data_IF_518728867115
#
_entry.id   IF_518728867115
#
_cell.length_a   1.000
_cell.length_b   1.000
_cell.length_c   1.000
_cell.angle_alpha   90.00
_cell.angle_beta   90.00
_cell.angle_gamma   90.00
#
_symmetry.space_group_name_H-M   'P 1'
#
loop_
_entity.id
_entity.type
_entity.pdbx_description
1 polymer ?
#
# COMPACT_ATOMS: atom_id res chain seq x y z
N UNK A 1 23.01 6.21 -27.69
CA UNK A 1 21.98 6.09 -28.96
C UNK A 1 20.66 7.34 -28.32
N UNK A 2 20.17 8.55 -29.55
CA UNK A 2 19.62 8.91 -28.82
C UNK A 2 18.29 8.47 -28.84
N UNK A 3 17.47 8.38 -27.94
CA UNK A 3 16.27 8.00 -27.22
C UNK A 3 15.32 8.84 -28.57
N UNK A 4 14.68 7.66 -28.98
CA UNK A 4 13.20 8.28 -29.90
C UNK A 4 11.93 9.02 -29.35
N UNK A 5 11.63 10.49 -29.99
CA UNK A 5 10.38 10.61 -29.20
C UNK A 5 9.49 10.14 -28.36
N UNK A 6 8.76 8.94 -28.98
CA UNK A 6 8.13 8.10 -28.35
C UNK A 6 9.16 7.71 -26.93
N UNK A 7 10.07 7.20 -26.70
CA UNK A 7 10.57 6.59 -25.66
C UNK A 7 10.77 7.77 -24.56
N UNK A 8 10.65 9.53 -24.71
CA UNK A 8 10.21 10.15 -24.07
C UNK A 8 9.66 10.59 -23.23
N UNK A 9 8.44 10.07 -23.81
CA UNK A 9 6.61 10.60 -23.66
C UNK A 9 7.08 9.46 -22.02
N UNK A 10 7.17 8.03 -22.70
CA UNK A 10 6.84 6.52 -21.46
C UNK A 10 7.68 6.57 -20.36
N UNK A 11 8.71 6.84 -20.78
CA UNK A 11 9.43 7.24 -19.76
C UNK A 11 9.42 8.49 -18.84
N UNK A 12 8.95 10.09 -19.18
CA UNK A 12 8.15 10.82 -18.54
C UNK A 12 6.89 10.70 -17.83
N UNK A 13 6.05 9.59 -18.02
CA UNK A 13 4.98 8.86 -17.63
C UNK A 13 5.18 8.50 -16.43
N UNK A 14 6.00 7.02 -16.88
CA UNK A 14 6.35 6.43 -15.50
C UNK A 14 7.04 7.07 -14.23
N UNK A 15 8.41 7.95 -14.71
CA UNK A 15 9.12 8.86 -14.08
C UNK A 15 8.65 10.28 -13.67
N UNK A 16 7.39 10.66 -13.78
CA UNK A 16 6.61 11.42 -13.74
C UNK A 16 6.97 11.84 -11.91
N UNK A 17 7.71 13.14 -11.81
CA UNK A 17 7.38 13.32 -10.84
C UNK A 17 6.42 14.56 -9.85
N UNK A 18 5.76 13.73 -8.97
CA UNK A 18 4.74 14.77 -8.09
C UNK A 18 5.11 15.95 -7.47
N UNK A 19 4.32 17.75 -7.94
CA UNK A 19 5.47 18.62 -7.84
C UNK A 19 4.38 19.17 -6.63
N UNK A 20 2.77 18.94 -6.60
CA UNK A 20 1.87 19.05 -6.14
C UNK A 20 1.11 17.94 -5.15
N UNK A 21 1.29 17.54 -4.27
CA UNK A 21 0.82 16.81 -3.28
C UNK A 21 -0.17 17.01 -3.18
N UNK A 22 -0.69 18.53 -2.89
CA UNK A 22 -2.19 19.13 -2.38
C UNK A 22 -2.89 18.34 -3.84
N UNK A 23 -2.58 18.73 -4.51
CA UNK A 23 -3.49 18.63 -5.76
C UNK A 23 -3.90 16.97 -5.94
N UNK A 24 -3.10 16.21 -5.58
CA UNK A 24 -3.05 14.69 -5.68
C UNK A 24 -4.12 14.14 -4.90
N UNK A 25 -3.47 14.67 -3.20
CA UNK A 25 -4.52 14.27 -2.55
C UNK A 25 -5.93 14.44 -2.63
N UNK A 26 -5.79 15.96 -3.58
CA UNK A 26 -7.80 15.29 -3.67
C UNK A 26 -8.00 15.07 -4.66
N UNK A 27 -7.65 14.79 -6.01
CA UNK A 27 -8.04 13.82 -6.79
C UNK A 27 -8.22 12.72 -6.17
N UNK A 28 -7.14 12.12 -5.05
CA UNK A 28 -7.38 10.43 -4.54
C UNK A 28 -8.64 10.50 -4.06
N UNK A 29 -8.98 11.35 -3.51
CA UNK A 29 -10.74 11.90 -1.94
C UNK A 29 -11.44 11.79 -3.68
N UNK A 30 -11.59 12.42 -4.90
CA UNK A 30 -12.41 12.64 -5.30
C UNK A 30 -12.47 11.67 -6.06
N UNK A 31 -11.95 10.93 -6.54
CA UNK A 31 -11.88 9.59 -7.21
C UNK A 31 -12.26 8.43 -6.68
N UNK A 32 -12.04 8.71 -5.31
CA UNK A 32 -12.46 7.15 -4.38
C UNK A 32 -13.79 7.96 -4.21
N UNK A 33 -14.63 8.80 -4.29
CA UNK A 33 -15.79 9.55 -3.54
C UNK A 33 -16.77 8.90 -4.89
N UNK A 34 -16.11 9.70 -6.31
CA UNK A 34 -16.64 9.42 -7.09
C UNK A 34 -17.08 7.41 -7.85
N UNK A 35 -16.31 6.57 -7.17
CA UNK A 35 -16.16 5.47 -6.92
C UNK A 35 -17.36 4.74 -5.98
N UNK A 36 -17.36 5.11 -5.12
CA UNK A 36 -17.60 4.69 -3.76
C UNK A 36 -19.45 5.19 -4.01
N UNK A 37 -19.46 6.32 -4.91
CA UNK A 37 -20.69 6.91 -4.96
C UNK A 37 -21.35 6.39 -5.76
N UNK A 38 -20.96 6.38 -7.18
CA UNK A 38 -21.37 5.97 -8.11
C UNK A 38 -21.92 4.14 -8.02
N UNK A 39 -21.28 3.62 -7.33
CA UNK A 39 -21.37 2.06 -7.12
C UNK A 39 -22.55 1.53 -6.12
N UNK A 40 -22.87 2.68 -5.33
CA UNK A 40 -24.29 2.58 -4.23
C UNK A 40 -23.27 2.15 -3.43
N UNK A 41 -22.23 2.38 -2.47
CA UNK A 41 -21.38 1.46 -1.59
C UNK A 41 -21.64 2.29 -0.43
N UNK A 42 -22.44 1.44 0.93
CA UNK A 42 -22.96 2.09 1.69
C UNK A 42 -22.12 2.19 3.24
N UNK A 43 -20.63 1.78 2.85
CA UNK A 43 -19.68 1.70 3.93
C UNK A 43 -17.94 1.50 3.55
N UNK A 44 -17.07 2.20 3.89
CA UNK A 44 -15.87 1.74 3.50
C UNK A 44 -15.31 1.26 4.75
N UNK A 45 -14.79 -0.28 4.39
CA UNK A 45 -14.62 -0.69 5.35
C UNK A 45 -12.80 -0.98 5.18
N UNK A 46 -12.08 -0.77 6.48
CA UNK A 46 -10.68 -0.48 6.06
C UNK A 46 -9.74 -1.40 7.27
N UNK A 47 -8.97 -1.84 7.07
CA UNK A 47 -7.85 -2.52 8.16
C UNK A 47 -6.69 -1.82 8.67
N UNK A 48 -7.05 -0.85 9.43
CA UNK A 48 -5.73 -0.09 10.46
C UNK A 48 -4.65 -1.18 10.83
N UNK A 49 -2.99 -0.88 10.39
CA UNK A 49 -2.48 -1.40 10.75
C UNK A 49 -1.77 -0.73 11.46
N UNK A 50 -1.45 0.76 11.39
CA UNK A 50 -0.67 1.89 11.82
C UNK A 50 0.53 2.26 11.22
N UNK A 51 0.88 1.26 10.06
CA UNK A 51 1.53 1.79 9.17
C UNK A 51 0.92 3.14 8.32
N UNK A 52 1.71 3.57 7.25
CA UNK A 52 1.84 5.11 6.91
C UNK A 52 0.75 4.38 5.68
N UNK A 53 1.04 3.13 4.87
CA UNK A 53 0.00 3.25 3.62
C UNK A 53 -1.34 3.28 4.23
N UNK A 54 -1.88 2.16 4.92
CA UNK A 54 -3.31 2.33 6.20
C UNK A 54 -3.67 3.75 6.57
N UNK A 55 -2.69 4.64 6.78
CA UNK A 55 -3.13 5.95 7.41
C UNK A 55 -3.25 6.78 6.29
N UNK A 56 -2.55 6.80 5.50
CA UNK A 56 -2.65 7.69 4.23
C UNK A 56 -4.40 7.59 3.31
N UNK A 57 -4.79 6.19 3.14
CA UNK A 57 -5.60 5.65 2.49
C UNK A 57 -7.13 6.03 3.61
N UNK A 58 -6.24 6.20 5.57
CA UNK A 58 -7.32 6.22 6.40
C UNK A 58 -8.04 7.89 6.25
N UNK A 59 -6.64 8.58 5.89
CA UNK A 59 -7.07 10.32 5.68
C UNK A 59 -7.85 10.37 4.18
N UNK A 60 -7.43 9.41 3.04
CA UNK A 60 -8.41 9.85 2.04
C UNK A 60 -9.86 9.36 2.68
N UNK A 61 -9.78 7.95 2.57
CA UNK A 61 -11.51 7.88 3.47
C UNK A 61 -12.23 8.58 4.41
N UNK A 62 -10.98 9.21 4.82
CA UNK A 62 -11.85 10.13 5.82
C UNK A 62 -12.63 11.59 5.12
N UNK A 63 -11.91 11.96 3.92
CA UNK A 63 -12.44 13.29 3.64
C UNK A 63 -13.70 12.58 2.77
N UNK A 64 -13.66 11.60 2.45
CA UNK A 64 -14.87 11.37 1.62
C UNK A 64 -16.02 10.79 2.47
N UNK A 65 -16.12 10.26 3.80
CA UNK A 65 -16.46 10.38 4.51
C UNK A 65 -17.36 11.55 5.10
N UNK A 66 -16.78 12.61 4.93
CA UNK A 66 -17.05 14.24 5.15
C UNK A 66 -17.99 14.59 4.15
N UNK A 67 -17.20 14.51 2.89
CA UNK A 67 -18.24 14.93 1.83
C UNK A 67 -19.72 14.11 1.74
N UNK A 68 -19.81 12.82 1.99
CA UNK A 68 -20.91 12.03 1.71
C UNK A 68 -21.56 11.49 2.76
N UNK A 69 -21.42 11.46 3.73
CA UNK A 69 -21.58 10.84 4.85
C UNK A 69 -21.63 9.17 5.11
N UNK A 70 -21.18 9.05 4.17
CA UNK A 70 -20.55 7.07 3.79
C UNK A 70 -19.75 7.06 5.31
N UNK A 71 -20.39 5.84 6.25
CA UNK A 71 -19.16 5.98 7.16
C UNK A 71 -18.05 4.97 6.98
N UNK A 72 -16.66 5.44 7.56
CA UNK A 72 -15.35 4.52 7.29
C UNK A 72 -15.77 3.80 8.82
N UNK A 73 -15.16 2.89 8.68
CA UNK A 73 -15.29 1.55 9.37
C UNK A 73 -14.11 0.68 9.78
N UNK A 74 -13.10 1.32 10.93
CA UNK A 74 -11.57 0.83 11.01
C UNK A 74 -11.79 -0.43 11.51
N UNK A 75 -10.74 -1.66 11.70
CA UNK A 75 -10.60 -2.21 12.33
C UNK A 75 -9.21 -2.71 12.35
N UNK A 76 -8.35 -2.55 13.54
CA UNK A 76 -7.27 -2.92 13.82
C UNK A 76 -7.33 -4.57 14.42
N UNK A 77 -6.62 -4.99 13.33
CA UNK A 77 -6.62 -6.97 13.39
C UNK A 77 -5.39 -7.67 13.88
N UNK A 78 -4.58 -7.53 15.51
CA UNK A 78 -3.57 -7.51 15.43
C UNK A 78 -2.90 -8.96 16.18
N UNK A 79 -1.85 -9.87 15.96
CA UNK A 79 -1.72 -11.26 16.27
C UNK A 79 -0.43 -10.98 17.27
N UNK A 80 0.00 -11.60 18.25
CA UNK A 80 1.00 -11.77 18.78
C UNK A 80 2.33 -11.12 18.00
N UNK A 81 2.46 -11.22 16.96
CA UNK A 81 3.75 -10.97 15.94
C UNK A 81 3.52 -9.69 15.90
N UNK A 82 2.58 -8.77 15.71
CA UNK A 82 2.51 -7.09 15.98
C UNK A 82 2.92 -6.70 17.16
N UNK A 83 4.19 -5.50 17.15
CA UNK A 83 4.76 -4.63 17.95
C UNK A 83 3.19 -3.69 18.69
N UNK A 84 3.67 -3.27 19.71
CA UNK A 84 3.19 -2.75 20.63
C UNK A 84 2.56 -1.15 19.78
N UNK A 85 3.50 -0.42 19.44
CA UNK A 85 3.95 0.55 18.53
C UNK A 85 3.12 0.64 17.74
N UNK A 86 2.87 -0.40 16.71
CA UNK A 86 2.18 -0.53 16.05
C UNK A 86 0.77 -1.10 16.02
N UNK A 87 0.43 -1.24 17.08
CA UNK A 87 -1.49 -1.35 17.83
C UNK A 87 -1.31 -0.20 18.15
N UNK A 88 -0.47 0.61 18.91
CA UNK A 88 -1.03 2.00 19.69
C UNK A 88 -0.50 3.29 18.37
N UNK A 89 -0.04 3.27 17.29
CA UNK A 89 -0.34 3.67 16.39
C UNK A 89 -1.47 3.51 15.58
N UNK A 90 -2.65 2.20 15.10
CA UNK A 90 -3.63 1.72 14.48
C UNK A 90 -4.71 2.28 15.02
N UNK A 91 -4.39 2.15 16.71
CA UNK A 91 -5.76 2.55 17.89
C UNK A 91 -5.67 4.00 17.47
N UNK A 92 -4.21 4.89 17.51
CA UNK A 92 -4.47 6.48 17.00
C UNK A 92 -4.96 6.94 15.65
N UNK A 93 -5.08 5.88 14.78
CA UNK A 93 -5.12 6.57 13.35
C UNK A 93 -7.03 5.82 13.34
N UNK A 94 -7.51 4.67 13.92
CA UNK A 94 -8.64 4.43 14.02
C UNK A 94 -9.60 5.47 14.69
N UNK A 95 -8.93 5.75 16.13
CA UNK A 95 -9.89 7.15 16.66
C UNK A 95 -9.93 8.22 15.66
N UNK A 96 -8.92 8.78 15.15
CA UNK A 96 -8.82 10.03 14.50
C UNK A 96 -9.61 9.94 13.44
N UNK A 97 -10.13 9.39 12.23
CA UNK A 97 -10.00 9.11 11.10
C UNK A 97 -11.61 8.24 10.87
N UNK A 98 -11.97 7.14 11.64
CA UNK A 98 -12.93 6.72 11.39
C UNK A 98 -14.28 6.99 12.42
N UNK A 99 -15.51 6.62 11.70
CA UNK A 99 -16.74 6.89 12.44
C UNK A 99 -16.77 5.63 13.17
N UNK A 100 -16.33 4.41 13.56
CA UNK A 100 -15.97 3.55 14.06
C UNK A 100 -15.19 2.85 13.83
N UNK A 101 -14.48 2.46 14.68
CA UNK A 101 -12.79 1.82 15.20
C UNK A 101 -12.92 0.92 16.26
N UNK A 102 -12.63 -0.37 16.22
CA UNK A 102 -12.42 -1.65 17.05
C UNK A 102 -11.21 -2.19 16.89
N UNK A 103 -10.32 -2.48 18.20
CA UNK A 103 -9.37 -3.49 18.20
C UNK A 103 -9.72 -4.80 18.23
N UNK A 104 -9.63 -6.04 17.16
CA UNK A 104 -10.22 -6.87 17.54
C UNK A 104 -8.69 -7.93 17.52
N UNK A 105 -8.51 -8.76 18.47
CA UNK A 105 -7.41 -9.85 18.79
C UNK A 105 -7.68 -11.12 17.82
N UNK A 106 -6.93 -11.24 16.77
CA UNK A 106 -7.43 -12.26 16.46
C UNK A 106 -6.17 -13.39 16.29
N UNK A 107 -5.39 -13.55 17.60
CA UNK A 107 -4.14 -14.50 18.05
C UNK A 107 -4.90 -15.66 18.24
N UNK A 108 -5.92 -15.84 18.93
CA UNK A 108 -6.72 -17.18 19.30
C UNK A 108 -7.16 -18.00 18.06
N UNK A 109 -7.76 -16.98 17.23
CA UNK A 109 -8.17 -17.72 15.98
C UNK A 109 -7.12 -18.02 14.63
N UNK A 110 -5.95 -17.55 15.21
CA UNK A 110 -4.83 -17.73 14.82
C UNK A 110 -4.40 -19.35 15.15
N UNK A 111 -4.00 -19.52 16.41
CA UNK A 111 -3.28 -20.11 17.16
C UNK A 111 -4.26 -21.49 16.66
N UNK A 112 -5.70 -21.62 17.04
CA UNK A 112 -6.70 -22.26 16.65
C UNK A 112 -6.46 -23.54 15.65
N UNK A 113 -6.75 -22.37 14.33
CA UNK A 113 -6.48 -22.82 12.57
C UNK A 113 -5.19 -22.93 12.53
N UNK A 114 -3.93 -23.02 13.06
CA UNK A 114 -2.69 -22.69 12.88
C UNK A 114 -2.41 -24.39 13.18
N UNK A 115 -3.10 -24.84 14.68
CA UNK A 115 -3.08 -26.10 15.22
C UNK A 115 -3.53 -27.05 14.30
N UNK A 116 -4.99 -26.78 13.65
CA UNK A 116 -5.63 -27.78 13.14
C UNK A 116 -4.54 -28.08 11.58
N UNK A 117 -4.08 -27.04 11.27
CA UNK A 117 -3.13 -26.94 9.97
C UNK A 117 -1.95 -28.17 9.92
N UNK A 118 -1.43 -27.71 11.22
CA UNK A 118 -0.53 -28.44 11.18
C UNK A 118 -0.58 -30.13 11.84
N UNK A 119 -1.90 -30.29 12.53
CA UNK A 119 -2.39 -32.03 12.38
C UNK A 119 -2.35 -32.02 10.96
N UNK A 120 -3.29 -31.75 10.69
CA UNK A 120 -3.55 -32.21 9.25
C UNK A 120 -3.03 -32.20 7.87
N UNK A 121 -2.27 -31.53 7.51
CA UNK A 121 -0.65 -31.50 7.09
C UNK A 121 0.70 -31.04 7.08
N UNK A 122 0.66 -31.12 8.57
CA UNK A 122 2.71 -31.25 9.35
C UNK A 122 2.96 -29.77 9.26
N UNK A 123 3.95 -29.55 9.42
CA UNK A 123 4.83 -28.48 10.15
C UNK A 123 4.49 -27.03 8.46
N UNK A 124 4.53 -26.00 9.11
CA UNK A 124 3.99 -24.86 7.99
C UNK A 124 5.17 -24.02 8.08
N UNK A 125 5.31 -23.68 6.90
CA UNK A 125 7.16 -22.82 6.39
C UNK A 125 5.97 -21.26 7.41
N UNK A 126 7.25 -20.68 7.27
CA UNK A 126 7.06 -19.12 7.68
C UNK A 126 5.66 -18.41 6.91
N UNK A 127 6.38 -18.22 5.90
CA UNK A 127 5.29 -17.71 4.74
C UNK A 127 3.94 -18.28 4.69
N UNK A 128 3.98 -19.55 4.90
CA UNK A 128 2.36 -20.02 5.20
C UNK A 128 1.58 -19.76 6.39
N UNK A 129 2.60 -20.14 7.44
CA UNK A 129 2.46 -18.91 8.73
C UNK A 129 1.48 -17.93 8.68
N UNK A 130 2.59 -16.92 7.68
CA UNK A 130 2.18 -15.06 7.10
C UNK A 130 0.40 -15.25 6.60
N UNK A 131 0.58 -16.11 5.42
CA UNK A 131 -0.72 -16.15 4.50
C UNK A 131 -2.04 -16.50 5.62
N UNK A 132 -2.04 -17.17 6.44
CA UNK A 132 -3.23 -17.55 7.44
C UNK A 132 -3.74 -16.34 8.56
N UNK A 133 -2.43 -15.37 8.58
CA UNK A 133 -2.96 -14.60 9.09
C UNK A 133 -3.26 -12.87 8.48
N UNK A 134 -2.69 -13.08 7.20
CA UNK A 134 -3.17 -12.44 6.04
C UNK A 134 -4.70 -12.74 5.81
N UNK A 135 -5.01 -14.00 5.44
CA UNK A 135 -6.14 -14.69 5.25
C UNK A 135 -7.49 -14.32 6.56
N UNK A 136 -7.04 -14.68 7.67
CA UNK A 136 -8.07 -14.11 8.46
C UNK A 136 -8.10 -12.73 8.48
N UNK A 137 -7.38 -11.78 8.24
CA UNK A 137 -7.92 -10.21 8.51
C UNK A 137 -9.04 -10.32 7.58
N UNK A 138 -8.55 -10.70 6.10
CA UNK A 138 -9.40 -10.63 4.99
C UNK A 138 -10.46 -11.26 5.30
N UNK A 139 -10.83 -12.20 6.01
CA UNK A 139 -12.04 -12.97 6.11
C UNK A 139 -13.22 -11.68 7.29
N UNK A 140 -12.12 -11.31 8.22
CA UNK A 140 -12.77 -10.49 9.21
C UNK A 140 -13.69 -9.34 8.06
N UNK A 141 -12.83 -8.18 7.75
CA UNK A 141 -12.69 -7.23 6.78
C UNK A 141 -14.24 -7.51 5.40
N UNK A 142 -13.92 -8.83 5.43
CA UNK A 142 -15.33 -8.42 4.07
C UNK A 142 -16.43 -9.11 4.83
N UNK A 143 -16.27 -9.80 5.52
CA UNK A 143 -17.73 -10.42 6.49
C UNK A 143 -18.11 -8.99 7.08
N UNK A 144 -17.25 -8.26 7.62
CA UNK A 144 -18.00 -6.73 7.94
C UNK A 144 -18.59 -6.05 7.24
N UNK A 145 -17.40 -5.84 6.01
CA UNK A 145 -18.17 -5.33 4.50
C UNK A 145 -19.61 -6.14 3.85
N UNK A 146 -19.90 -7.11 3.98
CA UNK A 146 -20.75 -7.90 3.79
C UNK A 146 -22.34 -6.91 4.79
N UNK A 147 -21.82 -7.15 5.79
CA UNK A 147 -22.65 -6.80 7.31
C UNK A 147 -23.33 -5.02 6.72
N UNK A 148 -22.25 -4.37 6.19
CA UNK A 148 -22.67 -2.64 6.22
C UNK A 148 -22.77 -2.63 4.87
N UNK A 149 -23.22 -3.70 3.67
CA UNK A 149 -22.88 -3.42 2.22
C UNK A 149 -21.78 -2.13 2.04
N UNK A 150 -20.77 -2.92 2.08
CA UNK A 150 -19.76 -1.78 2.22
C UNK A 150 -18.87 -2.74 1.38
N UNK A 151 -17.52 -2.25 1.01
CA UNK A 151 -16.11 -2.61 0.13
C UNK A 151 -15.16 -2.49 1.19
N UNK A 152 -14.49 -3.64 0.97
CA UNK A 152 -12.93 -3.35 1.49
C UNK A 152 -11.48 -2.31 0.55
N UNK A 153 -11.24 -1.25 1.46
CA UNK A 153 -10.34 -0.55 1.12
C UNK A 153 -8.93 -1.00 1.36
N UNK A 154 -8.23 -1.28 -0.12
CA UNK A 154 -6.79 -1.95 -0.24
C UNK A 154 -5.85 -0.63 -0.36
N UNK A 155 -4.66 -1.09 0.62
CA UNK A 155 -3.33 -0.34 1.53
C UNK A 155 -2.29 -0.37 0.45
N UNK A 156 -2.05 -1.09 -0.71
CA UNK A 156 -0.84 -1.94 -1.52
C UNK A 156 -0.92 -0.83 -1.94
N UNK A 157 0.45 -0.35 -1.34
CA UNK A 157 0.91 0.89 -2.94
C UNK A 157 1.83 0.39 -4.09
N UNK A 158 2.20 1.24 -5.39
CA UNK A 158 2.75 0.33 -5.86
C UNK A 158 4.04 -0.39 -6.20
N UNK A 159 4.93 0.24 -4.88
CA UNK A 159 5.92 -0.42 -4.66
C UNK A 159 6.31 -2.29 -4.34
N UNK A 160 5.41 -2.19 -3.23
CA UNK A 160 4.39 -3.52 -2.99
C UNK A 160 3.67 -4.20 -4.19
N UNK A 161 2.86 -3.54 -5.04
CA UNK A 161 2.52 -4.00 -5.89
C UNK A 161 3.15 -4.60 -6.94
N UNK A 162 4.66 -4.25 -7.62
CA UNK A 162 5.37 -4.44 -8.05
C UNK A 162 6.50 -5.73 -7.66
N UNK A 163 6.47 -5.83 -6.50
CA UNK A 163 7.31 -6.70 -5.62
C UNK A 163 6.58 -8.29 -5.46
N UNK A 164 4.83 -7.73 -5.69
CA UNK A 164 4.34 -8.79 -4.75
C UNK A 164 4.59 -9.20 -3.66
N UNK A 165 4.74 -8.07 -2.58
CA UNK A 165 4.20 -8.21 -0.98
C UNK A 165 2.99 -8.04 -0.43
N UNK A 166 2.31 -9.50 -1.39
CA UNK A 166 0.81 -9.57 -0.36
C UNK A 166 0.54 -10.86 -0.71
N UNK A 167 -0.24 -11.04 0.21
CA UNK A 167 -0.77 -12.52 0.16
C UNK A 167 -2.23 -12.48 -0.76
N UNK A 168 -1.83 -13.54 -1.88
CA UNK A 168 -3.61 -14.01 -2.77
C UNK A 168 -4.25 -14.33 -2.17
N UNK A 169 -5.47 -13.66 -2.22
CA UNK A 169 -6.71 -13.88 -1.27
C UNK A 169 -6.57 -13.89 0.07
N UNK A 170 -5.59 -12.97 0.50
CA UNK A 170 -5.71 -12.59 1.42
C UNK A 170 -5.41 -11.01 2.43
N UNK A 171 -4.34 -10.31 2.39
CA UNK A 171 -4.64 -8.55 2.51
C UNK A 171 -4.75 -7.48 1.36
N UNK A 172 -5.39 -8.09 0.45
CA UNK A 172 -5.81 -7.25 -1.08
C UNK A 172 -7.15 -6.92 -0.62
N UNK A 173 -7.31 -5.31 -0.81
CA UNK A 173 -9.32 -5.37 -0.68
C UNK A 173 -9.66 -5.20 -2.07
N UNK A 174 -10.89 -4.84 -2.55
CA UNK A 174 -11.73 -4.20 -3.72
C UNK A 174 -11.52 -3.29 -4.01
N UNK A 175 -10.69 -2.13 -3.43
CA UNK A 175 -10.66 -0.67 -4.19
C UNK A 175 -9.40 0.20 -3.57
N UNK A 176 -8.64 0.24 -4.50
CA UNK A 176 -7.30 0.71 -4.10
C UNK A 176 -7.32 2.04 -4.44
N UNK A 177 -7.14 3.11 -3.65
CA UNK A 177 -7.18 4.51 -3.59
C UNK A 177 -5.15 4.87 -4.11
N UNK A 178 -4.29 3.86 -3.38
CA UNK A 178 -3.12 4.57 -3.50
C UNK A 178 -2.31 3.18 -4.45
N UNK A 179 -2.81 2.60 -5.10
CA UNK A 179 -1.72 1.98 -6.05
C UNK A 179 -1.57 2.14 -6.80
N UNK A 180 -1.63 3.42 -7.32
CA UNK A 180 -0.86 3.93 -8.41
C UNK A 180 0.34 4.98 -7.77
N UNK A 181 0.42 5.13 -6.41
CA UNK A 181 1.55 5.61 -6.19
C UNK A 181 2.86 4.90 -5.44
N UNK A 182 4.32 5.20 -6.08
CA UNK A 182 5.23 4.23 -5.22
C UNK A 182 5.45 4.95 -3.86
N UNK A 183 6.01 3.81 -3.18
CA UNK A 183 6.06 4.15 -1.45
C UNK A 183 6.86 5.63 -1.19
N UNK A 184 7.96 5.60 -1.81
CA UNK A 184 8.51 6.91 -1.62
C UNK A 184 7.37 8.31 -1.79
N UNK A 185 6.12 7.80 -2.75
CA UNK A 185 5.60 8.85 -3.17
C UNK A 185 4.42 9.48 -2.11
N UNK A 186 4.21 7.87 -1.17
CA UNK A 186 3.50 8.11 0.06
C UNK A 186 4.15 8.70 0.96
N UNK A 187 5.11 8.81 1.72
CA UNK A 187 6.04 9.05 2.36
C UNK A 187 6.08 10.69 2.00
N UNK A 188 6.12 11.30 0.70
CA UNK A 188 5.78 12.42 0.60
C UNK A 188 4.56 12.75 0.69
N UNK A 189 3.90 12.54 0.08
CA UNK A 189 2.00 12.71 0.44
C UNK A 189 1.93 12.85 2.04
N UNK A 190 2.72 11.61 2.72
CA UNK A 190 2.11 11.91 4.60
C UNK A 190 2.81 13.53 5.18
N UNK A 191 4.32 13.28 4.69
CA UNK A 191 4.86 14.58 5.00
C UNK A 191 4.19 16.16 4.22
N UNK A 192 3.45 15.69 3.27
CA UNK A 192 2.63 17.16 2.80
C UNK A 192 1.00 17.01 3.66
N UNK A 193 0.53 16.11 3.94
CA UNK A 193 -0.41 15.99 4.70
C UNK A 193 0.07 16.34 6.41
N UNK A 194 0.95 16.64 6.51
CA UNK A 194 1.74 16.93 8.46
C UNK A 194 1.39 17.89 7.82
N UNK A 195 2.06 18.99 7.54
CA UNK A 195 2.23 20.09 7.09
C UNK A 195 0.82 20.96 6.62
N UNK A 196 0.06 20.73 6.09
CA UNK A 196 -1.43 20.73 5.66
C UNK A 196 -2.35 20.91 7.43
N UNK A 197 -2.09 19.65 8.19
CA UNK A 197 -3.04 19.61 9.00
C UNK A 197 -2.19 20.80 10.41
N UNK A 198 -1.03 20.91 10.20
CA UNK A 198 -0.31 21.89 10.91
C UNK A 198 -0.71 23.30 10.50
N UNK A 199 -0.32 23.22 9.29
CA UNK A 199 -0.90 24.42 9.01
C UNK A 199 -2.49 25.18 9.19
N UNK A 200 -3.20 24.44 9.09
CA UNK A 200 -4.93 24.23 9.76
C UNK A 200 -5.35 24.36 10.97
N UNK A 201 -4.53 23.51 11.67
CA UNK A 201 -4.20 23.88 12.99
C UNK A 201 -4.00 25.53 14.28
N UNK A 202 -3.16 26.24 13.08
CA UNK A 202 -2.57 27.87 13.58
C UNK A 202 -4.31 28.87 12.99
N UNK A 203 -4.61 28.22 11.88
CA UNK A 203 -5.44 29.29 11.39
C UNK A 203 -7.16 29.25 12.34
N UNK A 204 -7.18 27.71 12.75
CA UNK A 204 -8.92 27.70 13.46
C UNK A 204 -8.89 28.46 14.65
N UNK A 205 -10.23 29.18 14.76
CA UNK A 205 -10.56 30.13 15.37
C UNK A 205 -11.06 29.21 17.21
N UNK A 206 -11.33 27.80 17.16
CA UNK A 206 -11.95 27.26 17.94
C UNK A 206 -11.10 26.00 18.34
N UNK A 207 -11.18 26.17 19.68
CA UNK A 207 -10.63 24.41 20.36
C UNK A 207 -11.07 23.17 19.90
N UNK A 208 -12.05 23.41 19.16
CA UNK A 208 -12.67 21.72 18.85
C UNK A 208 -11.98 21.53 17.60
N UNK A 209 -11.51 22.60 16.29
CA UNK A 209 -10.90 22.40 15.12
C UNK A 209 -9.52 22.01 15.40
N UNK A 210 -9.18 23.04 16.58
CA UNK A 210 -7.40 22.66 16.46
C UNK A 210 -6.90 20.97 16.89
N UNK A 211 -7.82 20.89 18.43
CA UNK A 211 -7.96 19.38 18.41
C UNK A 211 -8.03 18.73 17.49
N UNK A 212 -8.71 18.72 16.53
CA UNK A 212 -9.57 17.64 15.37
C UNK A 212 -7.75 17.86 14.40
N UNK A 213 -7.74 18.78 14.16
CA UNK A 213 -6.20 19.37 13.30
C UNK A 213 -5.11 18.60 14.00
N UNK A 214 -4.82 18.72 15.56
CA UNK A 214 -3.97 18.12 15.95
C UNK A 214 -3.63 16.68 16.00
N UNK A 215 -5.50 16.21 16.05
CA UNK A 215 -4.81 14.42 16.20
C UNK A 215 -4.59 14.01 14.86
N UNK A 216 -4.89 14.64 13.94
CA UNK A 216 -4.56 14.36 12.61
C UNK A 216 -2.97 14.52 11.96
N UNK A 217 -2.57 15.23 12.75
CA UNK A 217 -0.79 15.23 12.66
C UNK A 217 -0.32 14.08 13.35
N UNK A 218 -1.15 14.28 14.70
CA UNK A 218 -0.06 12.98 15.61
C UNK A 218 -0.37 11.86 14.89
N UNK A 219 -1.50 11.44 14.61
CA UNK A 219 -1.69 9.71 13.73
C UNK A 219 -0.65 9.82 12.71
N UNK A 220 -0.57 10.95 11.82
CA UNK A 220 0.06 10.70 10.43
C UNK A 220 1.87 10.79 10.97
N UNK A 221 1.75 11.57 11.53
CA UNK A 221 3.45 11.46 12.27
C UNK A 221 3.74 10.70 13.34
N UNK A 222 3.25 10.04 13.61
CA UNK A 222 3.40 8.23 14.74
C UNK A 222 3.74 7.26 13.54
N UNK A 223 2.91 7.00 12.77
CA UNK A 223 2.68 5.96 11.29
C UNK A 223 3.65 6.42 10.53
N UNK A 224 4.53 7.96 10.03
CA UNK A 224 5.33 7.74 8.75
C UNK A 224 6.60 7.36 9.98
N UNK A 225 6.67 7.97 11.30
CA UNK A 225 7.77 7.36 12.10
C UNK A 225 8.31 6.05 12.04
N UNK A 226 6.83 4.69 11.87
CA UNK A 226 7.19 3.39 12.13
C UNK A 226 7.94 2.71 10.80
N UNK A 227 9.11 1.69 10.83
CA UNK A 227 9.48 1.31 9.99
C UNK A 227 8.28 0.39 9.01
N UNK A 228 8.10 0.18 8.12
CA UNK A 228 7.21 -0.09 7.09
C UNK A 228 7.26 -1.78 7.27
N UNK A 229 7.02 -2.82 7.38
CA UNK A 229 6.80 -3.97 8.08
C UNK A 229 5.92 -5.01 7.68
N UNK A 230 5.79 -6.24 7.44
CA UNK A 230 4.67 -7.05 7.00
C UNK A 230 3.85 -7.88 7.65
N UNK A 231 4.12 -7.07 9.18
CA UNK A 231 3.84 -7.72 10.26
C UNK A 231 3.57 -9.04 10.50
N UNK A 232 3.94 -9.73 9.43
CA UNK A 232 3.93 -11.44 9.74
C UNK A 232 5.33 -12.26 10.03
N UNK A 233 5.83 -11.46 10.93
CA UNK A 233 7.19 -11.81 11.37
C UNK A 233 7.79 -12.93 10.85
N UNK A 234 8.21 -12.76 9.65
CA UNK A 234 9.37 -12.81 8.68
C UNK A 234 10.38 -12.69 8.61
N UNK A 235 10.39 -11.25 8.41
CA UNK A 235 11.76 -10.07 8.43
C UNK A 235 11.05 -8.90 9.09
N UNK A 236 12.57 -7.83 9.47
CA UNK A 236 11.89 -7.07 10.25
C UNK A 236 11.32 -5.97 9.40
N UNK A 237 12.14 -5.67 8.05
CA UNK A 237 11.46 -5.05 6.71
C UNK A 237 11.84 -5.00 5.54
N UNK A 238 10.73 -4.64 4.74
CA UNK A 238 10.75 -4.53 3.03
C UNK A 238 12.58 -4.74 2.54
N UNK A 239 12.94 -3.69 3.42
CA UNK A 239 14.32 -2.93 3.04
C UNK A 239 15.25 -4.15 2.55
N UNK A 240 15.07 -4.91 4.63
CA UNK A 240 15.79 -6.17 4.88
C UNK A 240 16.16 -7.12 3.86
N UNK A 241 15.08 -7.51 3.13
CA UNK A 241 14.80 -8.52 2.37
C UNK A 241 15.45 -8.33 1.38
N UNK A 242 15.34 -6.86 1.06
CA UNK A 242 15.89 -6.61 -0.76
C UNK A 242 17.17 -6.28 -0.50
N UNK A 243 18.16 -6.21 0.60
CA UNK A 243 19.11 -5.58 1.17
C UNK A 243 19.74 -3.99 0.62
N UNK A 244 18.56 -3.73 0.28
CA UNK A 244 18.06 -2.03 0.04
C UNK A 244 18.59 -1.03 0.88
N UNK A 245 18.75 -0.10 0.99
CA UNK A 245 19.04 1.05 2.34
C UNK A 245 17.99 2.17 1.86
N UNK A 246 17.40 1.92 1.09
CA UNK A 246 15.46 3.03 0.43
C UNK A 246 14.97 2.61 -0.09
N UNK A 247 13.48 3.10 0.00
CA UNK A 247 12.61 2.67 -1.13
C UNK A 247 12.93 3.83 -2.49
N UNK A 248 13.72 4.78 -1.95
CA UNK A 248 14.33 5.62 -3.87
C UNK A 248 15.25 4.83 -4.60
N UNK A 249 15.95 3.97 -3.78
CA UNK A 249 16.60 2.63 -4.85
C UNK A 249 15.41 1.90 -5.20
N UNK A 250 14.70 1.28 -4.48
CA UNK A 250 14.03 0.03 -4.86
C UNK A 250 12.78 0.53 -5.70
N UNK A 251 12.49 1.73 -5.79
CA UNK A 251 11.41 2.44 -6.86
C UNK A 251 11.93 2.81 -7.95
N UNK A 252 13.72 3.48 -8.23
CA UNK A 252 14.39 3.25 -8.90
C UNK A 252 14.71 2.55 -9.78
N UNK A 253 14.88 1.13 -9.54
CA UNK A 253 15.11 -0.21 -9.79
C UNK A 253 13.99 -0.91 -10.48
N UNK A 254 12.24 -0.62 -9.78
CA UNK A 254 11.32 -0.75 -10.59
C UNK A 254 10.98 -0.01 -11.46
N UNK A 255 11.08 1.64 -11.67
CA UNK A 255 10.55 2.18 -12.77
C UNK A 255 11.93 1.84 -13.65
N UNK A 256 12.88 1.31 -13.86
CA UNK A 256 13.48 0.90 -15.04
C UNK A 256 13.62 -0.06 -15.70
N UNK A 257 12.97 -0.92 -14.80
CA UNK A 257 12.26 -2.26 -15.30
C UNK A 257 10.94 -1.97 -16.31
N UNK A 258 9.91 -1.25 -15.62
CA UNK A 258 8.78 -1.07 -16.22
C UNK A 258 9.03 -0.16 -17.55
N UNK A 259 10.25 0.98 -17.33
CA UNK A 259 10.58 1.54 -18.60
C UNK A 259 10.79 0.76 -19.73
N UNK A 260 11.62 -0.10 -19.32
CA UNK A 260 12.36 -1.29 -20.13
C UNK A 260 11.11 -2.70 -20.49
N UNK A 261 10.62 -2.64 -19.42
CA UNK A 261 9.26 -3.96 -20.27
C UNK A 261 8.81 -3.35 -21.57
N UNK A 262 8.19 -1.44 -21.06
CA UNK A 262 7.33 -1.16 -22.20
C UNK A 262 8.24 -0.95 -23.55
N UNK A 263 9.71 -0.60 -23.49
CA UNK A 263 10.55 -0.38 -24.27
C UNK A 263 10.42 -1.50 -25.41
N UNK A 264 11.26 -2.57 -24.41
CA UNK A 264 11.01 -3.91 -25.56
C UNK A 264 9.09 -4.42 -26.07
N UNK A 265 8.46 -4.11 -25.79
CA UNK A 265 7.02 -4.52 -26.10
C UNK A 265 6.74 -3.39 -27.25
N UNK A 266 7.21 -2.31 -27.15
CA UNK A 266 6.93 -1.24 -28.24
C UNK A 266 8.06 -1.62 -29.77
N UNK A 267 8.90 -2.22 -29.02
CA UNK A 267 10.00 -3.03 -30.28
C UNK A 267 9.56 -4.34 -30.68
N UNK A 268 8.60 -4.75 -29.99
CA UNK A 268 8.20 -6.19 -30.35
C UNK A 268 8.96 -7.08 -30.13
N UNK A 269 10.12 -6.82 -29.15
CA UNK A 269 11.38 -7.60 -29.01
C UNK A 269 10.84 -7.94 -27.15
N UNK A 270 9.92 -8.16 -26.72
CA UNK A 270 9.38 -8.41 -25.37
C UNK A 270 9.22 -10.03 -25.31
N UNK A 271 10.19 -10.82 -24.55
CA UNK A 271 10.01 -12.58 -24.38
C UNK A 271 8.43 -12.54 -23.94
N UNK A 272 8.11 -13.65 -23.97
CA UNK A 272 7.02 -13.98 -23.82
C UNK A 272 6.95 -14.51 -22.22
N UNK A 273 8.23 -15.10 -22.20
CA UNK A 273 8.51 -16.03 -20.66
C UNK A 273 9.40 -14.96 -19.95
N UNK A 274 8.27 -14.57 -18.59
CA UNK A 274 8.92 -13.84 -17.46
C UNK A 274 10.56 -14.48 -17.18
N UNK A 275 11.43 -15.56 -17.18
CA UNK A 275 12.32 -15.57 -17.37
C UNK A 275 13.62 -15.37 -17.97
N UNK A 276 12.92 -15.57 -19.16
CA UNK A 276 13.94 -14.94 -20.91
C UNK A 276 13.72 -12.89 -20.37
N UNK A 277 12.46 -12.87 -20.01
CA UNK A 277 12.80 -10.80 -20.02
C UNK A 277 13.39 -10.91 -18.60
N UNK A 278 13.23 -11.45 -17.54
CA UNK A 278 14.35 -11.34 -16.56
C UNK A 278 16.11 -10.97 -17.07
N UNK A 279 16.04 -12.19 -17.44
CA UNK A 279 17.81 -12.35 -17.58
C UNK A 279 18.16 -11.15 -18.86
N UNK A 280 17.04 -10.75 -19.92
CA UNK A 280 17.52 -9.80 -21.19
C UNK A 280 17.60 -8.26 -20.42
N UNK A 281 16.56 -8.02 -19.19
CA UNK A 281 16.58 -7.02 -18.62
C UNK A 281 18.32 -6.77 -17.81
N UNK A 282 18.38 -7.69 -16.90
CA UNK A 282 19.88 -7.55 -16.24
C UNK A 282 21.06 -7.82 -17.08
N UNK A 283 21.09 -8.04 -18.72
CA UNK A 283 22.17 -8.43 -19.57
C UNK A 283 22.11 -6.72 -20.21
N UNK A 284 20.96 -6.18 -20.34
CA UNK A 284 21.00 -4.53 -20.67
C UNK A 284 20.89 -3.77 -19.89
N UNK A 285 21.34 -4.01 -18.33
CA UNK A 285 21.50 -3.19 -17.26
C UNK A 285 22.58 -2.25 -17.36
N UNK A 286 23.57 -1.27 -17.54
CA UNK A 286 25.02 -1.00 -18.09
C UNK A 286 25.24 -0.07 -16.77
N UNK A 287 24.33 0.85 -16.18
CA UNK A 287 24.26 2.19 -15.70
C UNK A 287 23.81 2.48 -14.31
N UNK A 288 22.85 1.31 -13.32
CA UNK A 288 22.56 2.10 -12.12
C UNK A 288 23.55 2.37 -11.52
N UNK A 289 23.76 3.22 -10.42
CA UNK A 289 24.45 4.03 -9.17
C UNK A 289 24.22 2.99 -7.83
N UNK A 290 23.78 1.71 -8.17
CA UNK A 290 22.99 0.99 -7.24
C UNK A 290 24.06 -0.75 -7.43
N UNK A 291 24.29 -1.23 -6.27
CA UNK A 291 24.79 -2.02 -6.01
C UNK A 291 24.11 -3.58 -6.43
N UNK A 292 24.72 -4.10 -7.44
CA UNK A 292 24.50 -5.42 -8.00
C UNK A 292 23.54 -6.14 -7.30
N UNK A 293 23.54 -6.30 -6.08
CA UNK A 293 23.00 -7.40 -5.50
C UNK A 293 21.53 -6.81 -5.04
N UNK A 294 21.34 -5.86 -4.71
CA UNK A 294 20.19 -4.77 -4.81
C UNK A 294 19.48 -5.16 -6.09
N UNK A 295 20.00 -4.95 -7.21
CA UNK A 295 19.41 -4.54 -8.51
C UNK A 295 18.71 -5.99 -8.64
N UNK A 296 19.82 -7.30 -8.56
CA UNK A 296 19.66 -8.66 -8.55
C UNK A 296 18.19 -9.06 -7.91
N UNK A 297 18.07 -8.63 -6.27
CA UNK A 297 17.15 -9.18 -5.24
C UNK A 297 15.74 -8.16 -5.76
N UNK A 298 15.81 -6.93 -6.34
CA UNK A 298 14.39 -6.14 -6.57
C UNK A 298 14.30 -6.74 -8.00
N UNK A 299 15.03 -7.33 -8.81
CA UNK A 299 14.43 -7.61 -10.35
C UNK A 299 13.86 -9.23 -9.65
N UNK A 300 14.81 -10.10 -9.61
CA UNK A 300 14.16 -11.10 -9.17
C UNK A 300 12.93 -11.61 -8.61
N UNK A 301 12.54 -10.49 -7.56
CA UNK A 301 11.49 -10.62 -7.04
C UNK A 301 10.10 -9.76 -7.62
N UNK A 302 10.17 -8.71 -8.70
CA UNK A 302 9.62 -8.78 -8.95
C UNK A 302 9.03 -9.37 -10.31
N UNK A 303 10.10 -10.10 -11.09
CA UNK A 303 9.96 -11.55 -12.09
C UNK A 303 8.87 -12.22 -11.72
N UNK A 304 9.75 -13.08 -10.56
CA UNK A 304 9.23 -13.95 -9.86
C UNK A 304 7.40 -13.50 -9.29
N UNK A 305 7.36 -12.71 -8.75
CA UNK A 305 5.74 -12.37 -8.51
C UNK A 305 5.03 -11.99 -9.43
N UNK A 306 5.31 -11.82 -10.54
CA UNK A 306 4.68 -11.42 -12.06
C UNK A 306 2.85 -12.16 -11.89
N UNK A 307 3.24 -13.63 -11.88
CA UNK A 307 1.63 -13.93 -11.77
C UNK A 307 1.00 -14.11 -10.58
N UNK A 308 1.10 -12.81 -9.58
CA UNK A 308 0.31 -11.85 -8.74
C UNK A 308 -0.64 -11.28 -9.22
N UNK A 309 -0.01 -9.85 -10.00
CA UNK A 309 -0.34 -8.88 -10.43
C UNK A 309 -1.60 -9.04 -11.85
N UNK A 310 -1.92 -10.15 -12.08
CA UNK A 310 -2.74 -10.38 -12.85
C UNK A 310 -4.03 -10.50 -12.23
N UNK A 311 -4.13 -10.64 -11.01
CA UNK A 311 -5.57 -10.92 -9.88
C UNK A 311 -5.59 -9.57 -9.02
N UNK A 312 -4.86 -8.15 -9.64
CA UNK A 312 -5.30 -7.00 -8.35
C UNK A 312 -6.83 -6.60 -8.30
N UNK A 313 -6.93 -5.71 -7.36
CA UNK A 313 -7.87 -5.03 -7.29
C UNK A 313 -7.98 -4.01 -8.00
N UNK A 314 -9.28 -3.35 -8.11
CA UNK A 314 -9.38 -2.29 -8.90
C UNK A 314 -8.38 -0.79 -8.26
N UNK A 315 -8.16 -0.03 -8.69
CA UNK A 315 -6.85 1.08 -8.17
C UNK A 315 -7.10 2.27 -9.29
N UNK A 316 -6.73 3.23 -8.60
CA UNK A 316 -6.52 4.74 -9.25
C UNK A 316 -4.98 4.12 -9.56
N UNK A 317 -5.31 4.61 -11.15
CA UNK A 317 -4.03 4.82 -11.80
C UNK A 317 -3.44 5.94 -11.63
N UNK A 318 -2.28 5.93 -11.80
CA UNK A 318 -1.14 7.01 -11.72
C UNK A 318 -1.73 7.95 -12.71
N UNK A 319 -2.02 7.69 -14.00
CA UNK A 319 -1.80 8.90 -14.90
C UNK A 319 -3.13 9.94 -15.04
N UNK A 320 -4.08 9.41 -13.69
CA UNK A 320 -5.87 10.14 -13.54
C UNK A 320 -4.85 10.93 -12.34
N UNK A 321 -4.37 11.14 -11.21
CA UNK A 321 -4.00 11.33 -10.35
C UNK A 321 -2.27 12.06 -10.11
N UNK A 322 -1.64 12.16 -11.10
CA UNK A 322 -0.14 12.66 -11.23
C UNK A 322 -0.48 14.08 -12.43
#
# INVERSE_FOLDING_TARGET
MVLSYGQYSYKRLIMKQITNYGLVFERLVNKTKEYIVNNGIQAMILGISGGIDSTVVAAICHEVMVMTGIPLIGRSLPTKFNKEEETNAATLVGKTFCTDFQTVHIGDWYNELSSEFRLLEGEMTPIAKGNIQARLRMMYLYNLASIHKGIVMDTDNLTENNLGYWTLHGDVGDFNPIGGLWKTEIFKLAEWLIKHYEAASTVMSHNRGIIYQLNRLEAMSKSLRLKPTAGLGITDTDLDELGAESYDQVDGILQEILAWKWLAGERGDLPESTKEQREMFLDEQQMLDTPIEIILNVTNRHFNSEFKRKKMPIKIERDSIV
#
